data_IF_412806585414
#
_entry.id   IF_412806585414
#
_cell.length_a   1.000
_cell.length_b   1.000
_cell.length_c   1.000
_cell.angle_alpha   90.00
_cell.angle_beta   90.00
_cell.angle_gamma   90.00
#
_symmetry.space_group_name_H-M   'P 1'
#
loop_
_entity.id
_entity.type
_entity.pdbx_description
1 polymer ?
#
# COMPACT_ATOMS: atom_id res chain seq x y z
N UNK A 1 -15.59 35.86 -6.11
CA UNK A 1 -14.32 35.42 -5.11
C UNK A 1 -13.22 34.87 -5.95
N UNK A 2 -11.94 35.42 -5.57
CA UNK A 2 -11.20 35.12 -6.62
C UNK A 2 -10.69 34.01 -5.74
N UNK A 3 -9.75 33.36 -6.51
CA UNK A 3 -9.41 32.11 -6.33
C UNK A 3 -8.34 31.79 -4.98
N UNK A 4 -7.84 32.78 -4.79
CA UNK A 4 -7.13 33.12 -3.31
C UNK A 4 -8.49 33.12 -1.96
N UNK A 5 -9.34 33.74 -2.01
CA UNK A 5 -10.21 33.87 -0.78
C UNK A 5 -10.80 32.28 -0.71
N UNK A 6 -10.94 31.51 -1.80
CA UNK A 6 -11.40 30.39 -1.42
C UNK A 6 -10.06 29.45 -0.53
N UNK A 7 -8.93 29.68 -1.14
CA UNK A 7 -8.38 28.43 -0.38
C UNK A 7 -8.22 29.29 1.34
N UNK A 8 -8.37 30.49 1.34
CA UNK A 8 -8.06 30.94 3.21
C UNK A 8 -9.62 30.67 3.71
N UNK A 9 -10.55 30.81 2.90
CA UNK A 9 -11.67 30.21 3.57
C UNK A 9 -11.86 28.80 3.66
N UNK A 10 -11.70 27.83 2.81
CA UNK A 10 -11.26 26.28 3.36
C UNK A 10 -10.05 26.29 4.44
N UNK A 11 -9.04 26.80 4.30
CA UNK A 11 -7.87 26.87 5.24
C UNK A 11 -8.49 27.54 6.63
N UNK A 12 -9.50 28.14 6.70
CA UNK A 12 -9.89 28.51 7.88
C UNK A 12 -11.24 27.71 8.32
N UNK A 13 -12.06 26.88 7.70
CA UNK A 13 -12.64 26.29 8.22
C UNK A 13 -11.95 24.86 8.90
N UNK A 14 -11.23 24.29 8.16
CA UNK A 14 -10.07 23.59 8.79
C UNK A 14 -9.54 23.74 9.99
N UNK A 15 -8.68 24.89 9.99
CA UNK A 15 -8.20 25.66 11.38
C UNK A 15 -9.34 25.52 12.13
N UNK A 16 -10.19 25.92 12.34
CA UNK A 16 -11.50 26.09 13.39
C UNK A 16 -12.40 24.94 13.87
N UNK A 17 -12.13 24.19 12.70
CA UNK A 17 -12.47 22.74 13.21
C UNK A 17 -11.48 21.44 14.25
N UNK A 18 -10.31 21.90 13.73
CA UNK A 18 -9.58 21.42 14.79
C UNK A 18 -9.42 22.00 16.56
N UNK A 19 -10.11 23.59 16.47
CA UNK A 19 -9.78 23.86 17.45
C UNK A 19 -11.29 23.23 18.70
N UNK A 20 -12.19 23.18 17.85
CA UNK A 20 -12.95 22.66 18.96
C UNK A 20 -13.35 21.27 19.58
N UNK A 21 -12.35 20.16 19.06
CA UNK A 21 -12.18 18.96 19.73
C UNK A 21 -11.04 18.94 20.77
N UNK A 22 -11.33 20.51 21.53
CA UNK A 22 -10.48 20.21 23.19
C UNK A 22 -11.23 19.30 24.16
N UNK A 23 -11.16 18.37 24.18
CA UNK A 23 -11.76 18.08 25.56
C UNK A 23 -11.44 17.84 26.76
N UNK A 24 -12.28 18.73 27.78
CA UNK A 24 -12.50 18.88 28.53
C UNK A 24 -12.09 17.77 29.58
N UNK A 25 -10.70 17.86 30.23
CA UNK A 25 -10.00 16.66 31.08
C UNK A 25 -10.89 15.93 31.83
N UNK A 26 -12.19 15.07 31.45
CA UNK A 26 -12.66 14.40 32.14
C UNK A 26 -11.54 12.71 32.83
N UNK A 27 -11.77 12.64 33.81
CA UNK A 27 -10.43 11.26 34.38
C UNK A 27 -11.42 10.17 33.94
N UNK A 28 -11.93 10.12 32.80
CA UNK A 28 -12.32 8.80 32.06
C UNK A 28 -11.20 8.04 31.82
N UNK A 29 -10.41 6.99 31.50
CA UNK A 29 -9.45 6.09 30.94
C UNK A 29 -10.27 6.20 29.24
N UNK A 30 -9.61 7.56 28.69
CA UNK A 30 -9.86 7.35 27.10
C UNK A 30 -9.34 6.29 26.62
N UNK A 31 -10.17 5.68 25.67
CA UNK A 31 -9.96 4.29 25.41
C UNK A 31 -9.42 4.55 23.50
N UNK A 32 -9.35 5.80 22.94
CA UNK A 32 -8.84 6.14 21.83
C UNK A 32 -7.69 6.96 21.63
N UNK A 33 -7.34 6.54 20.88
CA UNK A 33 -5.97 6.84 20.54
C UNK A 33 -5.94 7.56 18.61
N UNK A 34 -5.01 8.76 18.62
CA UNK A 34 -5.05 8.98 17.13
C UNK A 34 -3.20 8.89 16.88
N UNK A 35 -3.19 8.33 15.40
CA UNK A 35 -1.94 8.71 14.65
C UNK A 35 -1.51 8.68 13.13
N UNK A 36 -0.10 9.50 13.32
CA UNK A 36 0.03 9.41 11.63
C UNK A 36 1.48 8.44 11.31
N UNK A 37 1.50 8.37 10.13
CA UNK A 37 2.71 7.23 9.72
C UNK A 37 3.03 7.87 8.50
N UNK A 38 4.54 6.88 8.32
CA UNK A 38 5.09 6.99 7.24
C UNK A 38 5.36 5.66 6.50
N UNK A 39 5.12 5.87 5.77
CA UNK A 39 5.47 4.24 5.20
C UNK A 39 5.68 3.74 3.70
N UNK A 40 7.01 2.91 3.58
CA UNK A 40 7.49 2.57 2.28
C UNK A 40 6.25 1.45 1.30
N UNK A 41 6.24 1.68 0.44
CA UNK A 41 5.22 0.78 -0.24
C UNK A 41 5.53 0.12 -1.56
N UNK A 42 5.93 -1.21 -1.68
CA UNK A 42 6.12 -2.12 -2.64
C UNK A 42 5.02 -3.00 -3.18
N UNK A 43 5.25 -3.38 -4.36
CA UNK A 43 4.33 -4.01 -5.19
C UNK A 43 5.02 -5.53 -5.85
N UNK A 44 4.15 -6.75 -5.94
CA UNK A 44 4.42 -7.49 -6.05
C UNK A 44 3.20 -8.15 -6.58
N UNK A 45 3.00 -8.47 -7.94
CA UNK A 45 2.48 -9.30 -9.10
C UNK A 45 3.63 -9.39 -10.47
N UNK A 46 2.50 -9.49 -12.08
CA UNK A 46 3.03 -9.60 -13.03
C UNK A 46 4.25 -8.44 -13.74
N UNK A 47 4.30 -7.67 -12.86
CA UNK A 47 5.59 -6.62 -13.20
C UNK A 47 6.60 -6.50 -12.65
N UNK A 48 7.66 -6.83 -12.86
CA UNK A 48 8.83 -6.44 -12.29
C UNK A 48 9.33 -7.77 -11.78
N UNK A 49 9.91 -7.90 -11.01
CA UNK A 49 11.05 -9.19 -9.64
C UNK A 49 9.84 -9.68 -8.46
N UNK A 50 9.67 -10.87 -8.30
CA UNK A 50 9.24 -10.98 -7.14
C UNK A 50 10.57 -10.72 -6.06
N UNK A 51 9.69 -10.40 -4.37
CA UNK A 51 10.27 -10.47 -3.04
C UNK A 51 10.76 -11.73 -3.04
N UNK A 52 12.29 -12.24 -2.68
CA UNK A 52 13.27 -11.03 -1.77
C UNK A 52 14.20 -10.26 -2.97
N UNK A 53 13.77 -10.26 -3.97
CA UNK A 53 14.92 -9.94 -5.48
C UNK A 53 15.19 -8.21 -5.01
N UNK A 54 14.59 -7.82 -4.52
CA UNK A 54 14.35 -6.04 -4.30
C UNK A 54 16.00 -5.95 -3.40
N UNK A 55 17.04 -6.87 -3.28
CA UNK A 55 18.09 -6.67 -2.90
C UNK A 55 19.00 -6.80 -3.77
N UNK A 56 19.14 -6.99 -5.14
CA UNK A 56 19.33 -7.14 -6.53
C UNK A 56 20.02 -5.82 -7.48
N UNK A 57 19.25 -4.95 -7.00
CA UNK A 57 19.15 -3.43 -7.60
C UNK A 57 19.96 -2.40 -6.32
N UNK A 58 21.21 -3.00 -5.57
CA UNK A 58 21.46 -1.97 -5.51
C UNK A 58 22.46 -0.61 -5.80
N UNK A 59 22.55 -0.53 -7.08
CA UNK A 59 22.50 0.75 -7.63
C UNK A 59 21.27 1.44 -8.14
N UNK A 60 20.04 1.59 -7.88
CA UNK A 60 18.39 1.45 -8.25
C UNK A 60 17.54 1.57 -7.13
N UNK A 61 17.94 1.31 -5.44
CA UNK A 61 17.30 1.11 -4.66
C UNK A 61 15.54 1.97 -4.70
N UNK A 62 15.37 2.71 -5.19
CA UNK A 62 14.30 3.46 -5.66
C UNK A 62 13.51 3.04 -6.28
N UNK A 63 13.91 2.04 -7.46
CA UNK A 63 13.19 1.65 -8.33
C UNK A 63 11.92 0.97 -8.24
N UNK A 64 11.77 0.27 -6.94
CA UNK A 64 10.45 -0.64 -6.45
C UNK A 64 9.87 0.60 -5.45
N UNK A 65 10.57 0.92 -4.60
CA UNK A 65 10.28 1.36 -2.96
C UNK A 65 9.51 3.00 -3.55
N UNK A 66 8.10 3.27 -2.91
CA UNK A 66 7.62 4.12 -2.78
C UNK A 66 7.52 4.53 -1.54
N UNK A 67 7.61 5.94 -0.93
CA UNK A 67 6.20 6.44 -0.15
C UNK A 67 5.13 6.58 0.47
N UNK A 68 4.73 6.20 1.33
CA UNK A 68 2.85 7.07 1.55
C UNK A 68 2.81 7.23 2.78
N UNK A 69 1.73 8.05 3.13
CA UNK A 69 1.73 8.52 4.53
C UNK A 69 0.00 8.18 4.73
N UNK A 70 -0.22 8.15 5.95
CA UNK A 70 -1.38 8.05 6.80
C UNK A 70 -1.82 8.40 8.20
N UNK A 71 -3.10 8.30 8.06
CA UNK A 71 -3.33 8.76 9.74
C UNK A 71 -4.36 7.80 10.33
N UNK A 72 -4.23 7.48 11.28
CA UNK A 72 -4.66 6.48 12.66
C UNK A 72 -5.95 7.06 13.37
N UNK A 73 -7.02 6.25 13.23
CA UNK A 73 -7.57 6.43 14.63
C UNK A 73 -8.09 4.75 15.37
N UNK A 74 -7.31 4.25 16.56
CA UNK A 74 -7.30 3.36 17.70
C UNK A 74 -8.45 3.93 18.15
N UNK A 75 -9.02 2.42 19.38
CA UNK A 75 -10.01 2.34 19.69
C UNK A 75 -9.46 1.18 20.68
N UNK A 76 -9.16 0.98 22.02
CA UNK A 76 -8.97 0.30 22.86
C UNK A 76 -10.32 -0.91 23.08
N UNK A 77 -10.13 -2.14 22.97
CA UNK A 77 -11.47 -2.73 22.97
C UNK A 77 -11.16 -3.42 24.44
N UNK A 78 -9.86 -3.70 24.79
CA UNK A 78 -9.40 -4.09 25.74
C UNK A 78 -7.37 -4.04 25.90
N UNK A 79 -7.01 -4.66 26.82
CA UNK A 79 -5.77 -4.68 26.90
C UNK A 79 -4.79 -5.51 25.79
N UNK A 80 -5.82 -6.43 25.23
CA UNK A 80 -4.97 -7.05 24.15
C UNK A 80 -5.32 -6.95 22.99
N UNK A 81 -6.74 -6.42 22.56
CA UNK A 81 -7.46 -6.17 21.58
C UNK A 81 -7.82 -4.45 21.12
N UNK A 82 -6.94 -4.20 19.98
CA UNK A 82 -7.28 -2.82 19.70
C UNK A 82 -8.20 -2.72 18.17
N UNK A 83 -8.90 -1.82 17.83
CA UNK A 83 -9.55 -1.72 16.61
C UNK A 83 -9.40 -0.31 16.16
N UNK A 84 -8.96 -0.50 14.96
CA UNK A 84 -7.72 0.58 14.37
C UNK A 84 -8.51 0.99 13.13
N UNK A 85 -9.21 2.06 12.49
CA UNK A 85 -9.59 2.76 11.14
C UNK A 85 -8.38 3.48 10.69
N UNK A 86 -7.90 3.02 9.64
CA UNK A 86 -6.89 4.37 8.95
C UNK A 86 -7.45 4.62 7.68
N UNK A 87 -6.45 5.90 7.50
CA UNK A 87 -6.07 6.35 6.23
C UNK A 87 -4.71 6.26 5.84
N UNK A 88 -4.84 6.10 4.74
CA UNK A 88 -3.76 5.94 3.61
C UNK A 88 -3.16 6.34 2.36
N UNK A 89 -2.61 7.38 2.01
CA UNK A 89 -2.24 7.78 0.72
C UNK A 89 -1.03 7.39 0.16
N UNK A 90 -0.98 6.91 -1.22
CA UNK A 90 0.86 6.49 -1.46
C UNK A 90 0.57 6.10 -3.01
N UNK A 91 1.73 5.34 -3.59
CA UNK A 91 1.57 4.88 -4.47
C UNK A 91 2.51 3.78 -4.48
N UNK A 92 2.33 2.82 -5.32
CA UNK A 92 3.30 1.79 -5.99
C UNK A 92 3.93 1.74 -7.07
N UNK A 93 5.07 1.17 -7.58
CA UNK A 93 5.47 1.09 -9.23
C UNK A 93 6.37 -0.52 -8.86
N UNK A 94 6.20 -0.75 -10.31
CA UNK A 94 7.62 -1.73 -10.93
C UNK A 94 7.80 -1.40 -12.22
N UNK A 95 8.86 -2.39 -12.43
CA UNK A 95 9.40 -2.42 -14.05
C UNK A 95 10.03 -3.28 -14.20
N UNK A 96 9.79 -4.25 -14.99
CA UNK A 96 10.37 -5.05 -15.98
C UNK A 96 11.81 -5.08 -16.49
N UNK A 97 12.38 -3.51 -16.73
CA UNK A 97 13.79 -3.47 -17.19
C UNK A 97 14.37 -3.19 -15.93
N UNK A 98 14.25 -3.35 -14.62
CA UNK A 98 15.02 -3.64 -13.31
C UNK A 98 15.63 -4.82 -12.85
N UNK A 99 14.95 -6.02 -13.84
CA UNK A 99 14.99 -7.49 -13.43
C UNK A 99 16.76 -7.29 -13.66
N UNK A 100 17.26 -8.22 -12.58
CA UNK A 100 18.80 -9.10 -13.16
C UNK A 100 18.67 -9.84 -14.33
N UNK A 101 19.19 -9.34 -15.12
CA UNK A 101 19.20 -10.89 -16.06
C UNK A 101 19.60 -11.82 -15.64
N UNK A 102 19.25 -12.80 -15.71
CA UNK A 102 19.27 -14.50 -15.10
C UNK A 102 19.21 -15.26 -16.43
N UNK A 103 19.53 -16.74 -16.86
CA UNK A 103 18.94 -17.39 -18.01
C UNK A 103 17.61 -17.98 -17.34
N UNK A 104 17.09 -17.77 -17.01
CA UNK A 104 15.82 -18.36 -16.49
C UNK A 104 14.69 -17.86 -17.46
N UNK A 105 13.65 -18.47 -18.50
CA UNK A 105 12.70 -18.32 -19.49
C UNK A 105 11.75 -16.86 -19.03
N UNK A 106 11.69 -16.87 -18.00
CA UNK A 106 10.35 -16.31 -16.80
C UNK A 106 10.91 -14.64 -16.83
N UNK A 107 12.41 -14.37 -16.74
CA UNK A 107 13.10 -13.18 -16.57
C UNK A 107 13.33 -12.47 -17.75
N UNK A 108 13.87 -13.41 -18.81
CA UNK A 108 14.28 -13.29 -20.27
C UNK A 108 12.65 -12.30 -21.08
N UNK A 109 11.68 -13.43 -20.83
CA UNK A 109 10.43 -13.05 -20.84
C UNK A 109 9.76 -11.89 -20.63
N UNK A 110 10.47 -10.89 -19.22
CA UNK A 110 9.85 -9.96 -18.65
C UNK A 110 10.41 -8.85 -19.17
N UNK A 111 11.60 -8.88 -19.45
CA UNK A 111 12.66 -8.22 -19.39
C UNK A 111 12.14 -7.76 -21.41
N UNK A 112 11.84 -9.13 -22.07
CA UNK A 112 11.65 -8.67 -23.50
C UNK A 112 10.50 -7.94 -23.66
N UNK A 113 9.30 -8.10 -23.19
CA UNK A 113 8.04 -7.41 -23.01
C UNK A 113 8.20 -5.76 -22.11
N UNK A 114 9.48 -5.77 -21.23
CA UNK A 114 9.94 -4.33 -20.91
C UNK A 114 8.18 -3.16 -20.49
N UNK A 115 7.73 -3.55 -19.17
CA UNK A 115 6.25 -3.29 -19.37
C UNK A 115 6.65 -2.44 -17.88
N UNK A 116 6.36 -1.50 -17.67
CA UNK A 116 6.91 -0.68 -16.30
C UNK A 116 4.69 0.27 -15.95
N UNK A 117 4.70 0.66 -14.80
CA UNK A 117 4.06 1.39 -14.20
C UNK A 117 3.62 1.85 -12.80
N UNK A 118 3.18 2.93 -12.71
CA UNK A 118 3.26 3.38 -11.16
C UNK A 118 1.46 3.82 -11.13
N UNK A 119 1.25 2.88 -9.35
CA UNK A 119 -0.20 2.89 -9.65
C UNK A 119 0.11 4.18 -7.90
N UNK A 120 -1.31 5.04 -7.76
CA UNK A 120 -1.27 5.74 -6.66
C UNK A 120 -2.62 4.75 -6.18
N UNK A 121 -2.28 4.99 -4.74
CA UNK A 121 -3.28 4.39 -3.97
C UNK A 121 -3.63 5.21 -3.00
N UNK A 122 -4.89 5.70 -2.34
CA UNK A 122 -5.72 5.92 -1.75
C UNK A 122 -6.67 4.89 -0.80
N UNK A 123 -6.00 4.37 0.11
CA UNK A 123 -7.12 2.96 0.55
C UNK A 123 -7.44 3.77 2.51
N UNK A 124 -8.70 3.43 2.56
CA UNK A 124 -9.38 3.73 3.85
C UNK A 124 -9.58 2.34 4.24
N UNK A 125 -9.82 1.76 5.78
CA UNK A 125 -10.15 0.33 6.07
C UNK A 125 -10.24 0.21 7.46
N UNK A 126 -10.14 -0.61 8.36
CA UNK A 126 -10.75 -0.91 9.86
C UNK A 126 -9.63 -1.93 9.99
N UNK A 127 -8.88 -2.39 10.83
CA UNK A 127 -7.79 -3.25 11.32
C UNK A 127 -8.06 -3.24 12.62
N UNK A 128 -8.00 -5.15 12.84
CA UNK A 128 -7.98 -5.30 14.32
C UNK A 128 -6.47 -5.86 15.02
N UNK A 129 -6.09 -5.24 16.13
CA UNK A 129 -4.39 -5.04 16.61
C UNK A 129 -4.42 -6.46 18.20
N UNK A 130 -3.92 -7.60 17.70
CA UNK A 130 -4.14 -8.33 19.01
C UNK A 130 -2.65 -8.38 19.38
N UNK A 131 -2.10 -8.05 20.53
CA UNK A 131 -1.47 -8.14 21.50
C UNK A 131 -1.25 -9.42 22.57
N UNK A 132 -0.61 -10.40 22.40
CA UNK A 132 -0.27 -11.50 22.71
C UNK A 132 0.22 -11.35 23.92
N UNK A 133 0.86 -10.35 24.41
CA UNK A 133 1.97 -10.21 25.84
C UNK A 133 0.51 -10.18 27.14
N UNK A 134 0.03 -8.84 26.87
CA UNK A 134 -0.91 -8.99 28.01
C UNK A 134 -1.46 -10.62 28.34
N UNK A 135 -2.32 -11.09 27.70
CA UNK A 135 -2.78 -12.51 27.88
C UNK A 135 -1.75 -13.43 28.33
N UNK A 136 -0.31 -13.79 27.97
CA UNK A 136 0.50 -14.24 28.62
C UNK A 136 1.17 -14.00 30.06
N UNK A 137 1.54 -12.55 30.18
CA UNK A 137 2.38 -12.51 31.69
C UNK A 137 1.13 -11.49 32.57
N UNK A 138 -0.16 -11.53 31.76
CA UNK A 138 -1.05 -10.78 33.56
C UNK A 138 -1.63 -11.73 34.22
N UNK A 139 -1.22 -12.65 33.70
CA UNK A 139 -2.03 -14.33 34.18
C UNK A 139 -0.92 -14.52 35.39
N UNK A 140 -0.12 -14.16 35.23
CA UNK A 140 1.48 -13.98 35.91
C UNK A 140 1.92 -13.03 36.79
N UNK A 141 0.76 -11.35 36.79
CA UNK A 141 1.19 -10.38 37.45
C UNK A 141 2.48 -10.13 37.22
N UNK A 142 2.65 -10.18 35.98
CA UNK A 142 4.08 -9.08 35.44
C UNK A 142 3.72 -8.17 34.92
N UNK A 143 4.52 -6.75 35.01
CA UNK A 143 4.37 -5.67 34.57
C UNK A 143 4.55 -6.30 33.25
N UNK A 144 3.99 -5.58 31.88
CA UNK A 144 3.93 -5.34 30.64
C UNK A 144 5.31 -4.19 30.60
N UNK A 145 6.56 -4.80 29.95
CA UNK A 145 7.29 -3.98 29.58
C UNK A 145 6.81 -2.60 28.19
N UNK A 146 7.44 -1.68 28.42
CA UNK A 146 7.22 -0.83 27.10
C UNK A 146 7.03 -1.42 25.39
N UNK A 147 7.64 -2.77 25.46
CA UNK A 147 7.83 -3.36 23.91
C UNK A 147 6.37 -4.46 24.24
N UNK A 148 5.46 -3.90 23.56
CA UNK A 148 4.36 -4.91 22.86
C UNK A 148 4.38 -5.07 21.28
N UNK A 149 5.09 -6.49 21.05
CA UNK A 149 4.27 -7.07 19.67
C UNK A 149 2.89 -7.12 19.52
N UNK A 150 2.55 -7.25 18.27
CA UNK A 150 1.05 -7.27 17.68
C UNK A 150 0.83 -7.61 16.24
N UNK A 151 0.05 -8.70 16.35
CA UNK A 151 -0.71 -9.08 14.89
C UNK A 151 -1.77 -8.24 14.78
N UNK A 152 -1.93 -7.96 12.82
CA UNK A 152 -2.57 -7.29 12.75
C UNK A 152 -3.55 -7.70 11.53
N UNK A 153 -5.22 -7.67 11.60
CA UNK A 153 -5.60 -7.92 10.34
C UNK A 153 -6.47 -7.08 10.11
N UNK A 154 -7.33 -7.08 9.10
CA UNK A 154 -8.61 -6.70 8.52
C UNK A 154 -9.01 -6.61 7.15
N UNK A 155 -9.70 -5.17 7.02
CA UNK A 155 -10.16 -5.06 5.44
C UNK A 155 -9.82 -3.51 5.17
N UNK A 156 -9.91 -3.32 3.95
CA UNK A 156 -9.89 -2.07 3.56
C UNK A 156 -10.77 -2.23 2.26
N UNK A 157 -11.05 -0.73 1.90
CA UNK A 157 -11.44 -0.29 0.36
C UNK A 157 -10.22 0.30 -0.37
N UNK A 158 -9.78 0.48 -1.41
CA UNK A 158 -8.98 1.31 -2.11
C UNK A 158 -8.85 1.73 -3.04
N UNK A 159 -9.05 2.72 -3.54
CA UNK A 159 -9.18 3.41 -5.01
C UNK A 159 -7.55 3.38 -5.37
N UNK A 160 -7.30 3.06 -6.58
CA UNK A 160 -5.92 3.23 -7.64
C UNK A 160 -6.15 3.73 -8.81
N UNK A 161 -5.06 3.68 -9.56
CA UNK A 161 -4.79 4.48 -10.87
C UNK A 161 -3.38 4.24 -11.74
N UNK A 162 -3.29 2.80 -12.20
CA UNK A 162 -2.48 2.65 -12.72
C UNK A 162 -2.01 3.15 -13.90
N UNK A 163 -0.75 3.91 -14.26
CA UNK A 163 -0.10 4.77 -15.08
C UNK A 163 1.59 4.45 -15.20
N UNK A 164 1.79 4.64 -16.45
CA UNK A 164 2.75 4.23 -17.28
C UNK A 164 3.33 5.68 -18.26
N UNK A 165 4.88 5.64 -18.45
CA UNK A 165 5.43 6.44 -19.61
C UNK A 165 5.05 6.39 -21.18
N UNK A 166 4.93 7.03 -21.88
CA UNK A 166 4.19 7.28 -23.45
C UNK A 166 5.45 8.58 -23.64
N UNK A 167 6.16 7.48 -24.32
CA UNK A 167 7.05 8.72 -25.50
C UNK A 167 6.34 8.91 -27.00
N UNK A 168 6.27 9.92 -27.18
CA UNK A 168 5.40 10.45 -28.44
C UNK A 168 6.40 10.77 -29.28
N UNK A 169 5.59 10.99 -30.52
CA UNK A 169 6.26 11.04 -31.70
C UNK A 169 7.49 12.04 -32.19
N UNK A 170 7.30 13.29 -31.21
CA UNK A 170 8.45 14.31 -30.70
C UNK A 170 9.14 14.14 -30.27
N UNK A 171 9.59 12.69 -29.38
CA UNK A 171 10.27 12.45 -28.62
C UNK A 171 10.21 13.25 -27.09
N UNK A 172 8.67 13.35 -26.67
CA UNK A 172 8.51 13.87 -25.55
C UNK A 172 7.97 12.98 -24.51
N UNK A 173 8.31 12.75 -23.49
CA UNK A 173 7.83 11.75 -22.13
C UNK A 173 6.44 12.43 -21.37
N UNK A 174 5.10 11.66 -21.73
CA UNK A 174 4.55 11.90 -20.29
C UNK A 174 3.76 10.59 -20.06
N UNK A 175 2.85 11.45 -18.65
CA UNK A 175 2.45 10.17 -17.84
C UNK A 175 0.89 10.04 -18.49
N UNK A 176 0.97 8.64 -18.94
CA UNK A 176 -1.05 8.03 -19.38
C UNK A 176 -1.11 7.06 -18.65
N UNK A 177 -2.82 7.40 -17.86
CA UNK A 177 -3.70 6.71 -17.75
C UNK A 177 -3.66 4.85 -18.39
N UNK A 178 -3.37 4.21 -17.79
CA UNK A 178 -3.34 2.87 -18.59
C UNK A 178 -4.43 2.12 -18.70
N UNK A 179 -5.42 2.38 -17.70
CA UNK A 179 -7.07 2.21 -17.67
C UNK A 179 -8.38 2.10 -19.09
N UNK A 180 -8.09 3.61 -19.37
CA UNK A 180 -8.76 3.77 -20.84
C UNK A 180 -7.87 3.54 -21.89
N UNK A 181 -6.58 3.36 -21.86
CA UNK A 181 -5.68 2.62 -23.01
C UNK A 181 -6.62 1.04 -23.45
N UNK A 182 -7.04 0.44 -22.79
CA UNK A 182 -7.29 -1.07 -22.52
C UNK A 182 -6.73 -2.10 -23.09
N UNK A 183 -5.40 -2.31 -22.99
CA UNK A 183 -3.73 -2.74 -23.49
C UNK A 183 -4.06 -3.79 -23.66
N UNK A 184 -5.61 -4.85 -22.93
CA UNK A 184 -5.51 -6.53 -23.00
C UNK A 184 -7.26 -6.17 -24.18
N UNK A 185 -7.86 -5.45 -24.31
CA UNK A 185 -8.91 -4.86 -25.01
C UNK A 185 -10.01 -5.30 -23.72
N UNK A 186 -10.16 -5.14 -22.56
CA UNK A 186 -10.84 -4.63 -21.47
C UNK A 186 -12.25 -3.97 -22.47
N UNK A 187 -13.07 -4.79 -22.02
CA UNK A 187 -14.40 -4.12 -22.51
C UNK A 187 -14.37 -3.68 -24.15
N UNK A 188 -13.61 -3.77 -25.08
CA UNK A 188 -13.47 -3.85 -26.61
C UNK A 188 -14.59 -4.83 -26.73
N UNK A 189 -15.34 -4.81 -27.81
CA UNK A 189 -16.19 -5.63 -28.72
C UNK A 189 -14.94 -6.76 -29.43
N UNK A 190 -14.64 -7.34 -29.15
CA UNK A 190 -13.67 -8.09 -29.60
C UNK A 190 -13.54 -9.51 -28.96
N UNK A 191 -13.83 -10.64 -29.44
CA UNK A 191 -14.07 -12.04 -29.38
C UNK A 191 -12.93 -12.44 -27.66
N UNK A 192 -13.73 -13.17 -26.44
CA UNK A 192 -13.05 -13.02 -25.37
C UNK A 192 -12.27 -11.78 -24.44
N UNK A 193 -13.11 -10.75 -25.08
CA UNK A 193 -12.38 -9.61 -24.46
C UNK A 193 -12.39 -9.58 -23.29
N UNK A 194 -11.98 -9.31 -22.05
CA UNK A 194 -11.95 -9.46 -20.77
C UNK A 194 -12.78 -8.08 -20.13
N UNK A 195 -13.62 -8.17 -18.96
CA UNK A 195 -14.09 -7.48 -18.60
C UNK A 195 -13.47 -6.17 -18.71
N UNK A 196 -14.16 -4.90 -18.44
CA UNK A 196 -13.61 -3.70 -17.95
C UNK A 196 -13.10 -3.96 -16.26
N UNK A 197 -12.00 -3.59 -15.78
CA UNK A 197 -11.96 -3.31 -14.17
C UNK A 197 -12.53 -1.89 -13.74
N UNK A 198 -12.65 -2.25 -12.51
CA UNK A 198 -13.02 -1.14 -11.92
C UNK A 198 -11.25 -0.66 -10.98
N UNK A 199 -11.19 0.46 -10.89
CA UNK A 199 -10.14 1.45 -10.00
C UNK A 199 -10.51 1.92 -8.95
N UNK A 200 -11.50 1.07 -8.22
CA UNK A 200 -11.73 0.90 -6.57
C UNK A 200 -11.79 -0.59 -6.24
N UNK A 201 -11.60 -1.68 -5.46
CA UNK A 201 -11.55 -2.68 -5.11
C UNK A 201 -11.06 -2.77 -3.54
N UNK A 202 -11.18 -4.43 -2.81
CA UNK A 202 -10.68 -4.26 -1.74
C UNK A 202 -9.34 -4.84 -1.49
N UNK A 203 -8.79 -4.72 -0.45
CA UNK A 203 -7.55 -5.89 0.38
C UNK A 203 -7.41 -6.00 1.35
N UNK A 204 -7.32 -7.05 1.73
CA UNK A 204 -7.07 -7.74 3.07
C UNK A 204 -5.68 -7.63 3.83
N UNK A 205 -6.03 -6.68 4.65
CA UNK A 205 -4.14 -6.29 5.16
C UNK A 205 -4.08 -7.65 6.07
N UNK A 206 -2.97 -8.60 6.27
CA UNK A 206 -2.35 -9.37 7.34
C UNK A 206 -1.18 -8.25 7.80
N UNK A 207 -0.56 -8.50 9.22
CA UNK A 207 0.91 -8.47 9.47
C UNK A 207 1.30 -8.27 10.90
N UNK A 208 2.25 -7.92 11.26
CA UNK A 208 2.98 -8.13 12.77
C UNK A 208 3.21 -6.29 12.84
N UNK A 209 3.65 -6.23 14.02
CA UNK A 209 4.24 -4.85 14.48
C UNK A 209 4.50 -5.03 15.97
N UNK A 210 4.95 -3.87 16.44
CA UNK A 210 6.05 -3.81 17.50
C UNK A 210 5.68 -2.38 18.20
N UNK A 211 4.77 -1.90 19.36
CA UNK A 211 4.60 -0.86 19.74
C UNK A 211 5.60 -0.75 20.82
N UNK A 212 6.10 0.17 20.81
CA UNK A 212 7.14 1.07 22.11
C UNK A 212 6.48 2.07 22.42
N UNK A 213 6.14 1.74 24.01
CA UNK A 213 4.94 2.90 24.63
C UNK A 213 6.67 4.17 25.37
N UNK A 214 6.66 5.42 24.45
CA UNK A 214 7.65 6.35 25.02
C UNK A 214 7.36 6.91 26.25
N UNK A 215 5.63 7.34 26.56
CA UNK A 215 5.22 7.67 27.88
C UNK A 215 3.96 7.53 28.05
N UNK A 216 3.37 7.59 28.80
CA UNK A 216 2.42 7.29 29.15
C UNK A 216 0.70 7.63 28.39
N UNK A 217 0.86 8.20 27.28
CA UNK A 217 0.36 8.81 26.32
C UNK A 217 0.84 8.72 25.15
N UNK A 218 1.98 7.90 24.29
CA UNK A 218 2.73 8.48 23.59
C UNK A 218 2.86 6.87 23.29
N UNK A 219 3.21 6.58 21.90
CA UNK A 219 4.15 5.61 21.84
C UNK A 219 4.60 5.80 20.12
N UNK A 220 5.32 4.29 19.59
CA UNK A 220 5.81 4.66 18.80
C UNK A 220 5.82 3.04 18.40
N UNK A 221 5.59 2.80 16.45
CA UNK A 221 5.21 1.17 16.52
C UNK A 221 5.96 1.04 14.74
N UNK A 222 6.61 0.28 15.05
CA UNK A 222 7.08 -0.75 13.48
C UNK A 222 6.02 -1.31 12.86
N UNK A 223 5.50 -1.72 11.99
CA UNK A 223 4.50 -2.42 11.10
C UNK A 223 5.07 -2.87 10.08
N UNK A 224 5.22 -4.27 9.77
CA UNK A 224 5.14 -4.93 8.63
C UNK A 224 3.69 -5.26 8.23
N UNK A 225 3.08 -5.57 6.90
CA UNK A 225 1.41 -5.47 6.62
C UNK A 225 2.20 -6.34 5.11
N UNK A 226 1.27 -6.91 4.82
CA UNK A 226 0.94 -7.76 3.79
C UNK A 226 -0.80 -6.79 2.99
N UNK A 227 -0.87 -6.63 2.42
CA UNK A 227 -2.27 -6.38 1.71
C UNK A 227 -2.38 -7.14 0.24
N UNK A 228 -2.93 -8.10 0.34
CA UNK A 228 -3.46 -8.96 -0.91
C UNK A 228 -5.02 -8.68 -1.73
N UNK A 229 -4.87 -8.21 -2.51
CA UNK A 229 -6.12 -7.33 -3.14
C UNK A 229 -6.60 -8.16 -3.85
N UNK A 230 -7.93 -7.92 -4.25
CA UNK A 230 -9.54 -8.61 -4.74
C UNK A 230 -9.62 -7.89 -6.17
N UNK A 231 -7.90 -7.65 -6.70
CA UNK A 231 -7.96 -7.27 -7.96
C UNK A 231 -7.08 -8.04 -8.44
N UNK A 232 -6.70 -7.60 -10.01
CA UNK A 232 -5.50 -8.51 -10.96
C UNK A 232 -4.87 -7.32 -11.88
N UNK A 233 -4.93 -6.13 -11.31
CA UNK A 233 -4.84 -4.75 -12.52
C UNK A 233 -4.52 -3.86 -12.00
N UNK A 234 -3.63 -3.95 -10.49
CA UNK A 234 -3.23 -2.78 -9.73
C UNK A 234 -1.82 -2.43 -10.46
N UNK A 235 -1.64 -3.04 -11.42
CA UNK A 235 -0.48 -2.91 -12.61
C UNK A 235 -1.02 -2.39 -13.97
N UNK A 236 -2.50 -3.23 -14.53
CA UNK A 236 -2.70 -3.05 -15.70
C UNK A 236 -2.26 -4.82 -16.39
N UNK A 237 -1.87 -5.35 -15.98
CA UNK A 237 -1.64 -6.42 -16.64
C UNK A 237 -2.26 -7.76 -15.97
N UNK A 238 -3.13 -8.62 -16.43
CA UNK A 238 -4.05 -9.95 -16.37
C UNK A 238 -3.82 -10.89 -17.40
N UNK A 239 -3.72 -10.61 -18.28
CA UNK A 239 -4.69 -11.42 -19.34
C UNK A 239 -3.53 -11.72 -20.45
N UNK A 240 -3.92 -11.51 -21.60
CA UNK A 240 -3.38 -11.98 -22.98
C UNK A 240 -3.18 -10.47 -23.89
N UNK A 241 -1.94 -10.60 -25.05
CA UNK A 241 -1.82 -9.14 -25.95
C UNK A 241 -2.88 -9.68 -26.69
N UNK A 242 -3.56 -8.65 -27.49
CA UNK A 242 -4.82 -8.17 -28.30
C UNK A 242 -3.93 -7.85 -29.52
N UNK A 243 -4.55 -8.15 -30.57
CA UNK A 243 -3.84 -7.17 -32.09
C UNK A 243 -3.83 -5.81 -31.81
N UNK A 244 -2.76 -5.28 -32.15
CA UNK A 244 -2.85 -3.88 -32.94
C UNK A 244 -4.05 -3.30 -33.53
N UNK A 245 -4.12 -4.27 -34.39
CA UNK A 245 -5.84 -3.85 -35.28
C UNK A 245 -6.69 -3.93 -34.56
N UNK A 246 -7.05 -4.18 -33.39
CA UNK A 246 -7.76 -3.88 -32.73
C UNK A 246 -8.13 -2.81 -32.09
N UNK A 247 -7.00 -2.09 -31.79
CA UNK A 247 -6.57 -0.47 -31.04
C UNK A 247 -7.39 0.23 -32.08
N UNK A 248 -6.68 0.21 -33.49
CA UNK A 248 -6.97 0.87 -34.91
C UNK A 248 -7.99 0.73 -34.97
N UNK A 249 -9.09 -0.38 -34.43
CA UNK A 249 -10.58 -0.49 -35.22
C UNK A 249 -11.51 0.22 -33.91
N UNK A 250 -10.92 0.16 -33.15
CA UNK A 250 -11.62 1.03 -31.04
C UNK A 250 -11.61 2.22 -31.64
N UNK A 251 -10.01 2.54 -31.61
CA UNK A 251 -9.97 4.36 -31.06
C UNK A 251 -9.65 4.57 -33.10
N UNK A 252 -9.91 4.26 -33.66
CA UNK A 252 -9.47 4.82 -34.97
C UNK A 252 -8.19 4.96 -35.34
N UNK A 253 -7.45 4.40 -36.57
CA UNK A 253 -6.32 4.25 -36.87
C UNK A 253 -5.67 5.86 -36.92
N UNK A 254 -4.74 5.46 -36.62
CA UNK A 254 -3.76 7.40 -36.47
C UNK A 254 -3.75 7.98 -35.40
N UNK A 255 -4.96 7.84 -34.94
CA UNK A 255 -5.17 8.66 -33.07
C UNK A 255 -4.06 8.46 -32.60
N UNK A 256 -4.00 9.56 -31.49
CA UNK A 256 -2.67 9.45 -30.12
C UNK A 256 -3.41 8.59 -29.31
N UNK A 257 -4.69 8.21 -28.87
CA UNK A 257 -4.98 6.93 -28.39
C UNK A 257 -4.76 5.60 -28.47
N UNK A 258 -5.27 5.44 -30.42
CA UNK A 258 -4.16 4.22 -30.58
C UNK A 258 -2.65 3.79 -30.47
N UNK A 259 -2.17 4.91 -30.71
CA UNK A 259 -1.20 5.20 -30.59
C UNK A 259 -0.39 4.69 -29.00
N UNK A 260 -0.85 5.14 -28.05
CA UNK A 260 -0.62 5.18 -26.54
C UNK A 260 -0.66 3.52 -26.33
N UNK A 261 -1.86 3.13 -26.83
CA UNK A 261 -2.66 1.80 -26.51
C UNK A 261 -1.69 0.56 -26.85
N UNK A 262 -1.56 0.35 -28.11
CA UNK A 262 -0.25 -0.06 -28.95
C UNK A 262 1.20 0.04 -28.06
N UNK A 263 1.24 0.96 -27.98
CA UNK A 263 2.80 1.22 -27.35
C UNK A 263 2.73 0.31 -25.92
N UNK A 264 1.25 0.90 -25.19
CA UNK A 264 1.43 0.30 -24.02
C UNK A 264 1.15 -1.39 -23.66
N UNK A 265 0.31 -1.49 -24.38
CA UNK A 265 0.39 -3.23 -24.67
C UNK A 265 1.47 -4.07 -25.23
N UNK A 266 1.49 -3.90 -26.31
CA UNK A 266 2.92 -4.26 -27.37
C UNK A 266 4.01 -3.33 -27.47
N UNK A 267 4.80 -3.15 -26.81
CA UNK A 267 5.97 -2.26 -26.69
C UNK A 267 7.08 -3.58 -27.72
N UNK A 268 7.06 -2.72 -28.88
CA UNK A 268 8.74 -3.54 -29.38
C UNK A 268 10.30 -3.55 -28.81
N UNK A 269 10.22 -4.66 -28.10
CA UNK A 269 11.45 -4.60 -27.32
C UNK A 269 12.97 -4.67 -27.97
N UNK A 270 13.81 -4.13 -27.90
CA UNK A 270 14.98 -4.83 -27.92
C UNK A 270 15.74 -5.38 -27.34
N UNK A 271 16.38 -6.82 -27.43
CA UNK A 271 16.77 -7.54 -26.31
C UNK A 271 18.31 -7.58 -27.00
N UNK A 272 19.22 -7.41 -26.31
CA UNK A 272 21.28 -7.24 -26.75
C UNK A 272 21.34 -7.00 -28.42
N UNK A 273 20.59 -6.06 -28.83
CA UNK A 273 20.70 -5.54 -30.04
C UNK A 273 19.81 -6.55 -31.55
N UNK A 274 18.80 -7.41 -30.85
CA UNK A 274 18.08 -7.95 -31.59
C UNK A 274 16.62 -7.67 -31.52
N UNK A 275 15.80 -6.95 -32.60
CA UNK A 275 14.34 -6.72 -32.46
C UNK A 275 13.16 -7.99 -32.27
N UNK A 276 13.00 -8.27 -31.26
CA UNK A 276 12.27 -9.06 -30.94
C UNK A 276 10.64 -8.73 -31.45
N UNK A 277 10.29 -9.28 -32.54
CA UNK A 277 8.94 -9.16 -33.09
C UNK A 277 7.80 -9.00 -31.88
N UNK A 278 7.01 -8.13 -32.07
CA UNK A 278 5.79 -7.94 -31.41
C UNK A 278 5.16 -9.39 -30.92
N UNK A 279 4.86 -9.71 -29.49
CA UNK A 279 4.22 -10.78 -29.15
C UNK A 279 2.96 -11.09 -29.77
N UNK A 280 2.56 -12.32 -30.02
CA UNK A 280 1.31 -13.11 -30.84
C UNK A 280 0.43 -12.50 -29.92
N UNK A 281 -0.77 -12.31 -30.63
CA UNK A 281 -2.30 -11.94 -29.25
C UNK A 281 -2.66 -12.95 -28.99
N UNK A 282 -2.15 -14.34 -28.83
CA UNK A 282 -2.43 -15.88 -27.93
C UNK A 282 -1.38 -15.89 -26.99
N UNK A 283 -0.43 -14.72 -26.87
CA UNK A 283 0.28 -14.86 -25.98
C UNK A 283 -0.05 -14.15 -24.89
N UNK A 284 0.09 -14.59 -23.55
CA UNK A 284 0.37 -14.26 -22.27
C UNK A 284 0.59 -13.14 -22.17
N UNK A 285 0.06 -11.82 -21.81
CA UNK A 285 0.97 -10.35 -21.16
C UNK A 285 0.85 -10.95 -19.20
N UNK A 286 0.32 -11.06 -19.02
CA UNK A 286 0.23 -11.52 -17.26
C UNK A 286 0.89 -13.36 -16.90
N UNK A 287 0.60 -13.34 -16.00
CA UNK A 287 0.32 -15.11 -15.56
C UNK A 287 -0.69 -15.19 -15.72
N UNK A 288 -0.90 -16.40 -16.59
CA UNK A 288 -2.45 -17.19 -16.30
C UNK A 288 -2.43 -17.71 -15.28
N UNK A 289 -1.68 -18.01 -13.95
CA UNK A 289 -2.46 -18.10 -12.86
C UNK A 289 -2.65 -16.55 -12.24
N UNK A 290 -4.19 -17.00 -11.94
CA UNK A 290 -5.14 -16.15 -11.36
C UNK A 290 -4.96 -15.84 -10.14
N UNK A 291 -3.47 -15.18 -9.76
CA UNK A 291 -2.93 -14.84 -8.63
C UNK A 291 -3.24 -13.15 -8.22
N UNK A 292 -3.94 -12.57 -7.44
CA UNK A 292 -4.41 -11.09 -7.42
C UNK A 292 -3.34 -10.55 -7.05
N UNK A 293 -2.90 -9.30 -7.28
CA UNK A 293 -2.14 -8.91 -7.06
C UNK A 293 -2.43 -8.17 -5.38
N UNK A 294 -0.51 -8.07 -5.16
CA UNK A 294 -0.77 -7.24 -3.51
C UNK A 294 0.54 -6.73 -3.48
N UNK A 295 0.09 -5.97 -2.30
CA UNK A 295 1.74 -4.53 -1.86
C UNK A 295 1.71 -4.97 -0.39
N UNK A 296 3.11 -5.04 0.03
CA UNK A 296 3.48 -4.59 1.37
C UNK A 296 4.00 -3.74 1.85
N UNK A 297 3.55 -3.31 2.74
CA UNK A 297 4.16 -1.31 3.55
C UNK A 297 4.82 -2.07 4.42
N UNK A 298 6.26 -1.60 4.91
CA UNK A 298 6.71 -1.27 6.05
C UNK A 298 6.37 0.79 6.75
N UNK A 299 5.89 0.20 7.97
CA UNK A 299 5.55 1.62 8.43
C UNK A 299 5.99 2.06 9.35
N UNK A 300 6.17 3.22 10.11
CA UNK A 300 6.66 3.82 10.77
C UNK A 300 5.43 4.98 11.66
N UNK A 301 4.96 4.27 12.66
CA UNK A 301 3.84 5.05 13.08
C UNK A 301 4.19 5.96 14.19
N UNK A 302 3.63 6.35 14.67
CA UNK A 302 3.20 7.89 16.19
C UNK A 302 1.79 7.86 16.06
N UNK A 303 1.97 7.10 17.74
CA UNK A 303 0.61 7.04 18.37
C UNK A 303 0.06 8.13 19.40
N UNK A 304 -0.93 8.74 19.39
CA UNK A 304 -1.00 9.84 21.23
C UNK A 304 -2.63 9.43 21.36
N UNK A 305 -2.51 8.80 22.39
CA UNK A 305 -3.74 8.73 23.38
C UNK A 305 -4.39 9.31 24.19
N UNK A 306 -5.86 9.91 24.34
CA UNK A 306 -6.50 10.73 24.87
C UNK A 306 -6.48 10.56 26.54
N UNK A 307 -5.98 9.33 26.98
CA UNK A 307 -5.54 8.65 27.95
C UNK A 307 -4.30 8.42 28.60
N UNK A 308 -4.08 7.79 29.96
CA UNK A 308 -3.26 6.25 29.84
C UNK A 308 -3.50 5.19 29.20
N UNK A 309 -2.27 4.49 28.21
CA UNK A 309 -2.45 3.52 27.46
C UNK A 309 -2.43 2.54 28.88
N UNK A 310 -3.20 1.64 28.89
CA UNK A 310 -3.68 0.63 29.70
C UNK A 310 -2.37 0.04 29.21
N UNK A 311 -1.51 -0.42 30.67
CA UNK A 311 -0.60 -1.52 30.64
C UNK A 311 0.43 -0.55 31.02
N UNK A 312 0.58 0.55 30.85
CA UNK A 312 2.18 1.43 31.64
C UNK A 312 1.94 1.48 33.28
N UNK A 313 2.14 0.16 34.12
CA UNK A 313 2.57 0.45 35.26
C UNK A 313 4.14 0.36 35.70
N UNK A 314 4.45 1.72 35.61
CA UNK A 314 5.93 2.23 36.49
C UNK A 314 7.42 1.20 35.80
N UNK A 315 8.15 2.04 36.00
CA UNK A 315 9.53 1.95 35.68
C UNK A 315 10.50 0.36 35.92
N UNK A 316 11.33 0.45 34.47
CA UNK A 316 11.87 -0.99 34.12
C UNK A 316 13.14 -0.58 35.15
N UNK A 317 13.17 0.83 35.57
CA UNK A 317 14.43 1.16 36.33
C UNK A 317 14.15 1.40 38.15
N UNK A 318 14.38 0.10 38.25
CA UNK A 318 14.94 0.22 40.09
C UNK A 318 13.79 0.88 40.82
N UNK A 319 12.59 -0.06 41.28
CA UNK A 319 12.43 1.23 42.61
C UNK A 319 11.19 0.24 43.17
N UNK A 320 11.57 -0.59 44.02
CA UNK A 320 10.58 -0.66 45.86
C UNK A 320 9.28 -0.73 45.45
N UNK A 321 8.88 -2.03 44.94
CA UNK A 321 7.37 -2.17 45.13
C UNK A 321 7.19 -3.73 45.46
N UNK A 322 7.95 -4.19 46.12
CA UNK A 322 8.04 -5.81 46.58
C UNK A 322 7.29 -5.28 48.04
N UNK A 323 6.17 -5.80 47.53
CA UNK A 323 5.59 -6.64 49.03
C UNK A 323 4.95 -5.23 50.00
N UNK A 324 4.54 -4.26 50.14
CA UNK A 324 3.72 -3.83 51.37
C UNK A 324 2.80 -5.15 51.31
N UNK A 325 3.44 -5.83 52.76
CA UNK A 325 2.43 -6.57 53.72
C UNK A 325 1.42 -5.68 53.98
N UNK A 326 0.35 -6.03 54.10
CA UNK A 326 -0.95 -5.42 55.00
C UNK A 326 -0.55 -5.51 56.60
N UNK A 327 -0.72 -4.18 57.07
CA UNK A 327 -0.27 -3.99 58.50
C UNK A 327 -0.86 -5.35 59.33
N UNK A 328 -0.49 -6.25 60.05
CA UNK A 328 -0.97 -6.95 61.15
C UNK A 328 -1.68 -5.95 61.53
N UNK A 329 -3.15 -5.87 61.53
CA UNK A 329 -4.08 -5.64 62.86
C UNK A 329 -3.69 -6.91 63.81
N UNK A 330 -3.20 -6.62 64.73
CA UNK A 330 -3.38 -7.44 66.48
C UNK A 330 -4.04 -5.95 67.14
#
# INVERSE_FOLDING_TARGET
MSVSQKIYFNALIFSTLIIFVAPKAVNAQSRFEFGASISTMQYEGEVGGRFPYIYNDLNNPTSKVRLGAGINFGYHLSDYFTLRASLLIGSVQAADRFLKPEPDPAVIYKLSRNLSFRSSIAEVGIVGEFYPLPVLFKRYGQNLGRFNPYIVGGINVFKFNPRSLYLDKTGALSWVDLKPLRTEGQGMPIANAPKEYSLTSFSFPIGIGVRFNITENTSIALELMNRTTSTDYLDDVSGRYIDNAEFDNFFGAGTVLADQAKQKANFPSWLNGVHVNGFLPTEPRGSLNKFNDFYYTTSIKLFISLGKIIGNNESWIGGDNYLKCPPSRF
#
